data_IF_297975283654
#
_entry.id   IF_297975283654
#
_cell.length_a   1.000
_cell.length_b   1.000
_cell.length_c   1.000
_cell.angle_alpha   90.00
_cell.angle_beta   90.00
_cell.angle_gamma   90.00
#
_symmetry.space_group_name_H-M   'P 1'
#
loop_
_entity.id
_entity.type
_entity.pdbx_description
1 polymer ?
#
# COMPACT_ATOMS: atom_id res chain seq x y z
N UNK A 1 7.83 -3.87 15.60
CA UNK A 1 7.03 -3.50 14.79
C UNK A 1 6.51 -2.08 13.94
N UNK A 2 5.96 -1.41 15.20
CA UNK A 2 5.14 -0.10 14.32
C UNK A 2 6.56 0.36 14.04
N UNK A 3 7.92 0.87 14.98
CA UNK A 3 9.04 1.69 14.19
C UNK A 3 8.94 0.91 12.20
N UNK A 4 9.08 0.23 12.34
CA UNK A 4 8.84 -0.80 10.72
C UNK A 4 8.34 -0.07 10.07
N UNK A 5 6.93 -0.08 10.22
CA UNK A 5 5.75 0.27 9.18
C UNK A 5 5.85 2.03 9.30
N UNK A 6 6.23 2.36 10.28
CA UNK A 6 6.68 3.91 9.84
C UNK A 6 7.70 4.25 9.03
N UNK A 7 8.47 3.57 9.21
CA UNK A 7 10.20 3.55 8.06
C UNK A 7 9.51 2.89 6.39
N UNK A 8 8.65 2.22 6.91
CA UNK A 8 8.31 1.55 5.22
C UNK A 8 7.00 2.54 4.75
N UNK A 9 6.59 3.23 5.44
CA UNK A 9 5.42 4.39 4.68
C UNK A 9 6.23 5.36 4.31
N UNK A 10 7.42 5.66 5.38
CA UNK A 10 8.86 6.92 4.82
C UNK A 10 8.93 6.80 3.45
N UNK A 11 9.48 5.41 3.26
CA UNK A 11 9.81 5.31 2.24
C UNK A 11 9.18 5.30 0.99
N UNK A 12 8.02 4.78 0.91
CA UNK A 12 6.58 4.80 0.00
C UNK A 12 6.72 6.42 -0.04
N UNK A 13 6.41 7.41 1.20
CA UNK A 13 6.93 8.54 0.48
C UNK A 13 7.56 9.03 -0.34
N UNK A 14 8.96 8.70 0.06
CA UNK A 14 10.00 9.38 -0.58
C UNK A 14 10.39 8.34 -2.27
N UNK A 15 9.54 7.32 -2.29
CA UNK A 15 9.04 6.41 -3.83
C UNK A 15 8.32 7.69 -4.60
N UNK A 16 7.32 8.02 -4.07
CA UNK A 16 5.99 9.37 -4.57
C UNK A 16 6.86 10.13 -5.16
N UNK A 17 8.07 11.10 -4.18
CA UNK A 17 8.26 11.85 -4.92
C UNK A 17 9.41 11.50 -6.32
N UNK A 18 9.53 10.63 -6.00
CA UNK A 18 10.41 10.05 -7.64
C UNK A 18 10.13 8.98 -8.46
N UNK A 19 9.06 8.63 -8.37
CA UNK A 19 8.02 8.23 -9.42
C UNK A 19 6.77 8.85 -9.92
N UNK A 20 7.26 9.48 -11.36
CA UNK A 20 6.73 10.39 -12.26
C UNK A 20 5.34 10.28 -12.27
N UNK A 21 5.00 8.85 -12.55
CA UNK A 21 3.84 7.61 -12.82
C UNK A 21 3.01 7.85 -11.37
N UNK A 22 3.58 7.77 -10.44
CA UNK A 22 2.85 7.56 -9.22
C UNK A 22 2.71 5.81 -8.17
N UNK A 23 2.32 5.85 -7.91
CA UNK A 23 2.05 4.45 -7.14
C UNK A 23 0.36 4.67 -6.91
N UNK A 24 0.01 3.05 -7.15
CA UNK A 24 -1.59 2.65 -6.77
C UNK A 24 -1.48 2.37 -5.29
N UNK A 25 -2.98 2.49 -5.21
CA UNK A 25 -3.57 2.13 -3.85
C UNK A 25 -4.46 0.93 -3.75
N UNK A 26 -4.65 -0.03 -3.53
CA UNK A 26 -5.88 -0.72 -3.63
C UNK A 26 -6.56 -0.72 -2.54
N UNK A 27 -8.11 -0.54 -2.59
CA UNK A 27 -8.87 -0.49 -1.99
C UNK A 27 -10.33 -1.49 -2.22
N UNK A 28 -10.62 -2.47 -0.96
CA UNK A 28 -11.07 -2.72 -1.00
C UNK A 28 -12.21 -3.16 0.35
N UNK A 29 -13.49 -2.69 -0.17
CA UNK A 29 -14.55 -2.50 0.91
C UNK A 29 -15.68 -2.96 0.21
N UNK A 30 -16.76 -3.78 1.17
CA UNK A 30 -18.12 -4.12 0.98
C UNK A 30 -17.93 -4.91 -0.59
N UNK A 31 -16.91 -5.73 -0.79
CA UNK A 31 -16.57 -6.32 -2.13
C UNK A 31 -16.51 -5.66 -3.48
N UNK A 32 -16.29 -3.96 -3.17
CA UNK A 32 -16.08 -3.40 -4.04
C UNK A 32 -14.08 -3.13 -3.69
N UNK A 33 -14.19 -3.27 -5.19
CA UNK A 33 -12.46 -3.36 -5.42
C UNK A 33 -11.97 -2.17 -6.18
N UNK A 34 -11.20 -0.35 -5.76
CA UNK A 34 -10.91 -0.01 -5.96
C UNK A 34 -9.08 0.67 -6.24
N UNK A 35 -9.27 1.02 -7.55
CA UNK A 35 -7.67 1.29 -7.73
C UNK A 35 -7.28 2.97 -7.78
N UNK A 36 -6.70 3.49 -6.85
CA UNK A 36 -6.30 4.93 -6.95
C UNK A 36 -5.57 5.81 -6.59
N UNK A 37 -4.90 6.91 -7.40
CA UNK A 37 -3.44 6.94 -7.14
C UNK A 37 -3.46 7.42 -5.65
N UNK A 38 -1.97 7.12 -5.12
CA UNK A 38 -1.40 7.54 -3.79
C UNK A 38 -0.79 8.82 -3.86
N UNK A 39 -1.11 9.99 -2.88
CA UNK A 39 -0.70 11.06 -2.69
C UNK A 39 0.35 11.75 -1.53
N UNK A 40 0.99 12.22 -1.13
CA UNK A 40 1.89 12.11 -0.35
C UNK A 40 0.76 12.87 0.84
N UNK A 41 0.04 13.44 1.07
CA UNK A 41 -1.26 13.94 2.34
C UNK A 41 -1.50 12.75 2.52
N UNK A 42 -2.27 11.34 1.86
CA UNK A 42 -2.47 10.13 2.37
C UNK A 42 -1.28 9.24 3.30
N UNK A 43 -0.49 9.67 2.26
CA UNK A 43 0.76 8.64 2.84
C UNK A 43 1.09 9.63 4.60
N UNK A 44 1.00 10.49 4.61
CA UNK A 44 1.17 11.34 5.81
C UNK A 44 -0.23 11.25 7.07
N UNK A 45 -1.03 11.20 6.24
CA UNK A 45 -2.21 10.68 7.03
C UNK A 45 -2.06 9.00 8.11
N UNK A 46 -1.50 8.17 6.88
CA UNK A 46 -1.01 6.73 7.44
C UNK A 46 -0.04 6.70 8.29
N UNK A 47 0.97 7.41 8.33
CA UNK A 47 1.68 7.87 8.77
C UNK A 47 1.44 7.97 10.36
N UNK A 48 1.23 8.92 10.47
CA UNK A 48 -0.15 9.81 11.54
C UNK A 48 -0.59 8.76 12.58
N UNK A 49 -1.53 7.64 11.79
CA UNK A 49 -2.30 6.21 12.24
C UNK A 49 -1.21 5.52 12.75
N UNK A 50 -0.31 5.27 11.57
CA UNK A 50 0.69 4.00 12.43
C UNK A 50 1.14 4.51 13.91
N UNK A 51 1.55 6.10 14.12
CA UNK A 51 1.85 6.48 15.54
C UNK A 51 0.83 6.53 16.35
N UNK A 52 -0.30 6.13 15.95
CA UNK A 52 -1.49 6.13 17.17
C UNK A 52 -1.58 4.64 17.20
N UNK A 53 -0.92 3.67 16.55
CA UNK A 53 -1.06 2.31 16.71
C UNK A 53 -2.53 2.18 16.07
N UNK A 54 -2.62 2.89 14.84
CA UNK A 54 -3.75 2.14 13.80
C UNK A 54 -3.46 0.49 13.33
N UNK A 55 -4.41 0.17 13.41
CA UNK A 55 -3.97 -1.49 12.78
C UNK A 55 -3.51 -1.59 11.42
N UNK A 56 -2.23 -1.74 11.17
CA UNK A 56 -1.41 -1.88 9.98
C UNK A 56 -0.77 -2.99 10.21
N UNK A 57 -0.26 -3.70 8.83
CA UNK A 57 0.56 -4.94 8.74
C UNK A 57 1.41 -4.64 7.64
N UNK A 58 2.52 -4.93 7.52
CA UNK A 58 3.47 -5.39 6.84
C UNK A 58 4.04 -6.79 6.57
N UNK A 59 3.57 -6.73 5.35
CA UNK A 59 3.88 -8.25 4.54
C UNK A 59 5.03 -8.14 3.81
N UNK A 60 6.36 -8.81 3.80
CA UNK A 60 7.09 -9.19 2.47
C UNK A 60 6.61 -9.47 1.42
N UNK A 61 7.12 -9.51 0.26
CA UNK A 61 6.75 -10.34 -0.72
C UNK A 61 7.22 -11.77 -1.01
N UNK A 62 7.63 -11.86 -0.07
CA UNK A 62 8.07 -13.80 -0.16
C UNK A 62 7.18 -14.37 0.66
N UNK A 63 6.33 -13.30 1.96
CA UNK A 63 5.44 -14.11 2.51
C UNK A 63 4.31 -13.85 2.20
N UNK A 64 3.53 -13.30 1.00
CA UNK A 64 2.60 -13.32 0.43
C UNK A 64 1.58 -14.54 0.85
N UNK A 65 0.43 -14.61 1.67
CA UNK A 65 -0.67 -15.23 1.21
C UNK A 65 -1.35 -15.22 -0.12
N UNK A 66 -2.09 -16.20 -0.31
CA UNK A 66 -2.80 -16.73 -1.46
C UNK A 66 -4.04 -15.30 -2.23
N UNK A 67 -4.51 -14.77 -0.72
CA UNK A 67 -5.46 -13.46 -1.19
C UNK A 67 -4.92 -12.41 -1.26
N UNK A 68 -3.28 -12.14 -0.29
CA UNK A 68 -2.41 -10.73 -0.97
C UNK A 68 -1.90 -10.99 -2.33
N UNK A 69 -1.93 -12.20 -2.98
CA UNK A 69 -0.76 -12.56 -3.95
C UNK A 69 -1.89 -12.15 -5.01
N UNK A 70 -3.60 -12.60 -4.74
CA UNK A 70 -4.63 -12.01 -5.79
C UNK A 70 -4.39 -10.68 -5.84
N UNK A 71 -4.43 -9.87 -4.66
CA UNK A 71 -4.45 -8.26 -4.47
C UNK A 71 -3.28 -7.84 -5.12
N UNK A 72 -2.04 -8.12 -5.05
CA UNK A 72 -0.90 -8.26 -5.67
C UNK A 72 -1.46 -8.35 -7.09
N UNK A 73 -1.68 -9.17 -7.85
CA UNK A 73 -1.33 -9.28 -9.22
C UNK A 73 -2.73 -8.48 -9.50
N UNK A 74 -3.70 -7.80 -8.64
CA UNK A 74 -4.42 -6.91 -9.50
C UNK A 74 -3.71 -5.64 -9.61
N UNK A 75 -3.18 -5.22 -8.62
CA UNK A 75 -2.52 -4.09 -8.55
C UNK A 75 -1.43 -3.81 -9.59
N UNK A 76 -0.79 -4.91 -9.79
CA UNK A 76 0.73 -5.00 -10.60
C UNK A 76 -0.14 -4.93 -12.09
N UNK A 77 -1.36 -5.13 -12.66
CA UNK A 77 -1.93 -5.21 -13.69
C UNK A 77 -1.91 -3.48 -14.50
N UNK A 78 -2.16 -3.29 -13.28
CA UNK A 78 -2.71 -1.61 -13.54
C UNK A 78 -0.79 -0.88 -13.71
N UNK A 79 -0.44 -1.21 -12.26
CA UNK A 79 1.49 -0.56 -11.98
C UNK A 79 1.93 -1.01 -13.26
N UNK A 80 2.11 -1.56 -14.09
CA UNK A 80 2.85 -2.45 -14.87
C UNK A 80 2.87 -1.17 -16.54
N UNK A 81 1.68 -1.11 -16.68
CA UNK A 81 0.46 -0.19 -17.50
C UNK A 81 0.87 1.01 -17.27
N UNK A 82 0.68 1.23 -16.59
CA UNK A 82 0.36 3.15 -16.06
C UNK A 82 1.38 3.49 -15.01
N UNK A 83 1.53 3.13 -14.37
CA UNK A 83 2.89 3.22 -13.29
C UNK A 83 4.29 2.90 -13.75
N UNK A 84 5.03 2.19 -14.63
CA UNK A 84 5.85 1.67 -15.26
C UNK A 84 6.58 0.73 -14.05
N UNK A 85 6.12 -0.04 -12.99
CA UNK A 85 6.58 -0.17 -11.62
C UNK A 85 6.58 -2.22 -12.28
N UNK A 86 7.39 -2.76 -12.14
CA UNK A 86 7.68 -4.34 -12.46
C UNK A 86 7.57 -4.86 -10.87
N UNK A 87 7.51 -6.18 -10.75
CA UNK A 87 7.50 -7.37 -9.46
C UNK A 87 8.85 -6.77 -9.07
N UNK A 88 10.61 -6.95 -9.55
CA UNK A 88 11.32 -6.55 -9.05
C UNK A 88 11.45 -5.54 -8.49
N UNK A 89 10.66 -4.66 -8.73
CA UNK A 89 10.61 -3.61 -7.95
C UNK A 89 10.14 -3.08 -6.73
N UNK A 90 9.34 -4.50 -6.40
CA UNK A 90 7.89 -4.62 -4.87
C UNK A 90 9.23 -5.14 -3.56
N UNK A 91 9.20 -4.42 -2.87
CA UNK A 91 9.62 -5.20 -1.57
C UNK A 91 8.50 -6.06 -0.55
N UNK A 92 7.32 -5.57 0.25
CA UNK A 92 6.26 -5.59 0.21
C UNK A 92 5.04 -4.71 -0.33
N UNK A 93 4.21 -4.91 0.53
CA UNK A 93 3.02 -4.19 0.86
C UNK A 93 2.33 -3.84 2.39
N UNK A 94 2.20 -2.50 2.71
CA UNK A 94 1.75 -1.76 3.79
C UNK A 94 0.16 -2.68 3.73
N UNK A 95 -0.11 -3.04 4.45
CA UNK A 95 -1.86 -3.54 4.94
C UNK A 95 -2.20 -2.55 5.72
N UNK A 96 -3.33 -1.41 5.31
CA UNK A 96 -3.87 -0.88 6.44
C UNK A 96 -5.55 -1.67 6.51
N UNK A 97 -5.80 -1.55 7.80
CA UNK A 97 -7.55 -1.93 8.46
C UNK A 97 -7.75 -0.99 9.19
N UNK A 98 -9.08 -0.58 8.27
CA UNK A 98 -10.05 0.49 9.03
C UNK A 98 -11.25 -0.27 9.47
N UNK A 99 -11.22 -0.31 10.48
CA UNK A 99 -12.40 -1.35 11.00
C UNK A 99 -13.66 -0.70 12.18
N UNK A 100 -13.44 1.21 11.93
CA UNK A 100 -13.94 2.15 12.86
C UNK A 100 -15.28 2.89 11.58
N UNK A 101 -15.04 2.54 10.48
CA UNK A 101 -16.22 2.92 9.42
C UNK A 101 -16.88 1.93 9.40
N UNK A 102 -18.30 2.49 8.89
CA UNK A 102 -19.91 2.19 9.03
C UNK A 102 -19.33 1.00 7.83
N UNK A 103 -18.26 1.31 6.85
CA UNK A 103 -17.87 0.40 5.69
C UNK A 103 -16.38 0.24 5.83
N UNK A 104 -16.24 -1.07 6.31
CA UNK A 104 -14.77 -1.18 7.12
C UNK A 104 -14.23 -1.32 5.72
N UNK A 105 -13.02 -1.02 5.51
CA UNK A 105 -12.12 -1.12 4.55
C UNK A 105 -10.57 -2.11 4.81
N UNK A 106 -10.26 -2.41 3.36
CA UNK A 106 -8.48 -2.46 3.28
C UNK A 106 -7.75 -1.88 2.44
N UNK A 107 -6.49 -0.98 2.41
CA UNK A 107 -5.95 -0.84 1.84
C UNK A 107 -4.48 -1.02 1.84
N UNK A 108 -4.14 -1.31 0.44
CA UNK A 108 -2.65 -2.01 0.24
C UNK A 108 -2.05 -1.03 -0.49
N UNK A 109 -0.83 -1.10 -0.23
CA UNK A 109 0.06 0.18 -1.06
C UNK A 109 1.51 -1.02 -0.74
N UNK A 110 1.95 -0.80 -1.99
CA UNK A 110 3.45 -1.19 -2.67
C UNK A 110 4.69 -0.41 -2.02
N UNK A 111 5.25 -1.16 -1.32
CA UNK A 111 6.58 -0.27 -0.95
C UNK A 111 7.45 -1.04 -2.07
N UNK A 112 8.10 0.06 -2.40
CA UNK A 112 8.86 -0.14 -3.97
C UNK A 112 10.80 0.22 -3.01
N UNK A 113 11.67 -0.28 -4.27
CA UNK A 113 12.99 -0.15 -3.78
C UNK A 113 13.03 1.42 -4.10
N UNK A 114 14.49 1.87 -3.16
CA UNK A 114 14.53 3.02 -3.63
C UNK A 114 15.27 3.56 -4.57
#
# INVERSE_FOLDING_TARGET
>A
MKTFIINALQDIRKNLENKPYGIPVFSSAAGVDKLSPLNVDVVDDYISLAEKDGDMTYVPIRDFSKEEKETFDKMMRFASEDCHITEKDVLGMVVIHDEYNKNPFTLSILHLKG
#
